data_IF_849379983578
#
_entry.id   IF_849379983578
#
_cell.length_a   1.000
_cell.length_b   1.000
_cell.length_c   1.000
_cell.angle_alpha   90.00
_cell.angle_beta   90.00
_cell.angle_gamma   90.00
#
_symmetry.space_group_name_H-M   'P 1'
#
loop_
_entity.id
_entity.type
_entity.pdbx_description
1 polymer ?
#
# COMPACT_ATOMS: atom_id res chain seq x y z
N UNK A 1 7.91 5.78 19.29
CA UNK A 1 8.00 4.68 18.58
C UNK A 1 8.09 5.45 16.95
N UNK A 2 8.83 4.36 16.52
CA UNK A 2 9.27 4.11 14.98
C UNK A 2 7.67 3.72 14.38
N UNK A 3 7.08 3.95 13.62
CA UNK A 3 6.14 3.10 12.57
C UNK A 3 7.50 1.84 11.60
N UNK A 4 7.88 0.91 11.64
CA UNK A 4 8.28 0.06 10.43
C UNK A 4 7.27 0.04 9.48
N UNK A 5 6.05 -0.01 9.19
CA UNK A 5 5.50 -0.01 8.38
C UNK A 5 4.48 0.42 8.22
N UNK A 6 4.56 1.50 7.23
CA UNK A 6 2.97 2.51 6.53
C UNK A 6 2.18 2.05 5.68
N UNK A 7 0.89 1.24 6.12
CA UNK A 7 -0.21 0.69 5.67
C UNK A 7 -1.57 2.11 5.43
N UNK A 8 -1.73 2.07 4.22
CA UNK A 8 -2.60 3.03 3.54
C UNK A 8 -3.81 2.29 2.68
N UNK A 9 -4.85 2.61 2.45
CA UNK A 9 -6.01 2.23 1.62
C UNK A 9 -5.44 3.39 0.24
N UNK A 10 -6.13 2.80 -0.80
CA UNK A 10 -5.91 2.99 -2.02
C UNK A 10 -7.67 2.45 -2.60
N UNK A 11 -8.19 3.48 -2.89
CA UNK A 11 -9.72 3.70 -3.35
C UNK A 11 -10.06 4.95 -4.47
N UNK A 12 -10.96 4.83 -5.41
CA UNK A 12 -11.51 5.40 -6.31
C UNK A 12 -11.12 7.20 -6.00
N UNK A 13 -11.87 7.27 -4.43
CA UNK A 13 -12.45 8.26 -3.59
C UNK A 13 -11.02 9.41 -4.07
N UNK A 14 -11.40 10.52 -4.50
CA UNK A 14 -10.08 11.48 -4.72
C UNK A 14 -9.36 11.92 -3.37
N UNK A 15 -9.03 11.29 -2.17
CA UNK A 15 -8.71 11.70 -1.65
C UNK A 15 -7.24 10.84 -1.22
N UNK A 16 -7.99 9.28 -1.68
CA UNK A 16 -7.06 7.97 -1.66
C UNK A 16 -6.90 7.24 -3.03
N UNK A 17 -6.59 8.09 -3.92
CA UNK A 17 -5.82 7.91 -4.97
C UNK A 17 -4.69 7.32 -5.00
N UNK A 18 -4.31 6.16 -5.58
CA UNK A 18 -2.71 5.91 -5.65
C UNK A 18 -1.71 6.69 -6.01
N UNK A 19 -1.92 7.90 -6.99
CA UNK A 19 -0.89 8.99 -6.83
C UNK A 19 -1.21 9.63 -6.05
N UNK A 20 -2.13 9.99 -5.06
CA UNK A 20 -1.97 10.69 -4.12
C UNK A 20 -1.27 9.64 -2.60
N UNK A 21 -1.46 8.48 -2.88
CA UNK A 21 -0.46 7.42 -1.94
C UNK A 21 0.90 7.50 -2.34
N UNK A 22 1.41 7.61 -3.86
CA UNK A 22 2.50 7.72 -4.00
C UNK A 22 3.22 8.84 -3.72
N UNK A 23 2.91 9.42 -4.04
CA UNK A 23 3.04 11.02 -3.88
C UNK A 23 3.88 11.02 -2.10
N UNK A 24 3.18 10.37 -1.13
CA UNK A 24 3.02 10.69 0.17
C UNK A 24 4.42 9.53 0.35
N UNK A 25 4.14 8.77 -0.08
CA UNK A 25 4.86 7.27 0.22
C UNK A 25 6.41 8.40 0.01
N UNK A 26 6.90 8.91 -1.08
CA UNK A 26 8.01 9.36 -1.97
C UNK A 26 8.18 10.64 -0.58
N UNK A 27 7.38 11.36 -0.07
CA UNK A 27 7.64 12.08 1.11
C UNK A 27 7.91 11.63 2.45
N UNK A 28 7.51 10.62 2.38
CA UNK A 28 8.01 10.11 3.57
C UNK A 28 9.25 9.22 3.80
N UNK A 29 9.86 8.11 2.73
CA UNK A 29 10.97 7.55 1.90
C UNK A 29 11.88 8.73 2.06
N UNK A 30 12.12 9.90 1.97
CA UNK A 30 12.94 11.02 2.11
C UNK A 30 13.24 10.58 3.52
N UNK A 31 12.25 10.54 4.93
CA UNK A 31 12.20 11.41 6.01
C UNK A 31 12.33 9.66 6.77
N UNK A 32 12.08 8.82 6.48
CA UNK A 32 12.08 7.58 7.15
C UNK A 32 12.66 6.66 5.94
N UNK A 33 13.67 6.10 5.71
CA UNK A 33 14.40 5.37 4.89
C UNK A 33 14.09 4.10 4.97
N UNK A 34 14.27 3.43 6.29
CA UNK A 34 13.78 2.06 6.68
C UNK A 34 12.25 1.76 6.63
N UNK A 35 10.83 2.94 6.12
CA UNK A 35 9.83 2.17 6.45
C UNK A 35 8.98 1.65 4.97
N UNK A 36 8.27 0.81 5.11
CA UNK A 36 7.79 -0.55 4.53
C UNK A 36 6.40 0.14 3.88
N UNK A 37 6.47 0.32 3.15
CA UNK A 37 5.65 0.59 2.47
C UNK A 37 3.85 -0.35 1.51
N UNK A 38 2.77 -0.42 2.69
CA UNK A 38 2.26 -1.54 2.12
C UNK A 38 0.66 -0.57 1.57
N UNK A 39 0.03 -1.46 0.52
CA UNK A 39 -1.07 -0.48 0.09
C UNK A 39 -1.99 -1.77 0.35
N UNK A 40 -3.54 -1.07 0.47
CA UNK A 40 -4.96 -2.14 0.26
C UNK A 40 -5.69 -1.68 -0.64
N UNK A 41 -6.02 -2.61 -1.41
CA UNK A 41 -6.53 -2.01 -2.92
C UNK A 41 -8.49 -3.10 -2.23
N UNK A 42 -9.23 -2.67 -2.67
CA UNK A 42 -10.57 -3.62 -2.49
C UNK A 42 -10.25 -4.58 -3.98
N UNK A 43 -10.21 -5.71 -3.98
CA UNK A 43 -10.20 -6.80 -5.53
C UNK A 43 -11.95 -6.44 -6.16
N UNK A 44 -12.74 -5.62 -5.85
CA UNK A 44 -13.97 -6.32 -6.15
C UNK A 44 -14.55 -5.06 -6.51
N UNK A 45 -13.74 -3.88 -6.60
CA UNK A 45 -14.21 -2.72 -7.12
C UNK A 45 -13.33 -2.15 -8.12
N UNK A 46 -11.98 -3.10 -8.51
CA UNK A 46 -11.56 -1.96 -9.44
C UNK A 46 -10.49 -2.87 -9.96
N UNK A 47 -10.24 -4.06 -11.17
CA UNK A 47 -9.50 -4.55 -11.41
C UNK A 47 -8.52 -3.57 -11.90
N UNK A 48 -8.82 -2.29 -12.69
CA UNK A 48 -7.80 -1.27 -13.41
C UNK A 48 -6.68 -0.92 -12.36
N UNK A 49 -7.55 -0.74 -11.06
CA UNK A 49 -6.65 0.02 -9.81
C UNK A 49 -5.75 -0.91 -8.88
N UNK A 50 -6.01 -2.69 -9.50
CA UNK A 50 -5.37 -3.13 -8.75
C UNK A 50 -3.68 -3.76 -9.47
N UNK A 51 -3.98 -3.67 -10.94
CA UNK A 51 -3.04 -3.28 -12.15
C UNK A 51 -2.35 -2.41 -12.04
N UNK A 52 -2.52 -1.16 -11.40
CA UNK A 52 -1.46 0.37 -11.50
C UNK A 52 -1.03 -0.25 -10.17
N UNK A 53 -1.76 -0.80 -8.80
CA UNK A 53 -1.07 -1.29 -7.57
C UNK A 53 -0.15 -2.06 -7.80
N UNK A 54 -0.03 -3.29 -8.80
CA UNK A 54 0.76 -4.02 -9.46
C UNK A 54 1.70 -3.39 -9.53
N UNK A 55 1.84 -2.56 -10.36
CA UNK A 55 2.92 -1.96 -11.57
C UNK A 55 3.44 -1.26 -10.82
N UNK A 56 2.93 -0.48 -9.45
CA UNK A 56 3.84 0.22 -8.36
C UNK A 56 5.20 -0.61 -7.63
N UNK A 57 4.37 -1.73 -7.49
CA UNK A 57 4.94 -2.65 -6.71
C UNK A 57 5.98 -3.41 -7.96
N UNK A 58 5.98 -3.92 -9.16
CA UNK A 58 7.26 -3.94 -10.15
C UNK A 58 7.86 -2.81 -9.87
N UNK A 59 7.65 -1.09 -10.28
CA UNK A 59 8.96 -0.64 -9.85
C UNK A 59 9.22 -0.37 -8.54
N UNK A 60 8.97 -0.93 -7.80
CA UNK A 60 9.32 -0.82 -6.33
C UNK A 60 8.98 0.23 -5.57
N UNK A 61 7.86 0.84 -5.68
CA UNK A 61 7.35 1.88 -5.14
C UNK A 61 6.72 1.70 -3.73
N UNK A 62 6.51 0.68 -3.89
CA UNK A 62 5.92 -0.33 -2.42
C UNK A 62 6.36 -1.36 -2.03
N UNK A 63 6.54 -1.84 -1.23
CA UNK A 63 6.84 -2.94 -0.49
C UNK A 63 5.93 -3.99 -0.99
N UNK A 64 4.99 -4.31 -0.46
CA UNK A 64 3.67 -4.88 -0.72
C UNK A 64 2.45 -3.90 -0.87
N UNK A 65 1.39 -4.91 -1.36
CA UNK A 65 0.13 -5.02 -1.49
C UNK A 65 -0.44 -5.74 -0.62
N UNK A 66 -2.30 -5.82 -0.33
CA UNK A 66 -2.60 -6.59 0.17
C UNK A 66 -4.38 -6.18 -0.24
N UNK A 67 -5.54 -7.50 -0.24
CA UNK A 67 -6.57 -6.72 -0.56
C UNK A 67 -7.48 -6.91 0.77
N UNK A 68 -8.18 -5.43 1.09
CA UNK A 68 -9.30 -5.29 1.46
C UNK A 68 -10.19 -6.00 2.68
N UNK A 69 -10.14 -7.50 1.65
CA UNK A 69 -11.35 -8.03 1.80
C UNK A 69 -10.81 -9.19 2.44
N UNK A 70 -9.43 -9.19 2.77
CA UNK A 70 -8.61 -10.55 3.84
C UNK A 70 -9.15 -10.10 5.11
N UNK A 71 -8.94 -11.32 5.56
CA UNK A 71 -8.99 -11.66 6.75
C UNK A 71 -8.21 -10.63 8.02
N UNK A 72 -8.60 -10.05 9.27
CA UNK A 72 -7.73 -9.33 9.94
C UNK A 72 -6.01 -10.47 10.34
N UNK A 73 -6.64 -11.86 10.19
CA UNK A 73 -5.65 -12.55 11.03
C UNK A 73 -4.49 -12.66 9.96
N UNK A 74 -4.84 -12.97 8.62
CA UNK A 74 -3.77 -12.87 6.95
C UNK A 74 -3.23 -11.79 6.77
N UNK A 75 -4.03 -10.50 7.14
CA UNK A 75 -3.22 -8.93 7.31
C UNK A 75 -2.15 -8.95 8.35
N UNK A 76 -2.16 -9.40 9.83
CA UNK A 76 -1.49 -9.67 10.45
C UNK A 76 -0.21 -10.04 9.93
N UNK A 77 -0.49 -11.74 9.52
CA UNK A 77 0.37 -12.36 8.49
C UNK A 77 1.36 -11.92 7.91
N UNK A 78 0.38 -11.67 6.77
CA UNK A 78 1.30 -10.28 5.59
C UNK A 78 2.22 -9.73 6.34
N UNK A 79 1.38 -8.77 7.17
CA UNK A 79 2.45 -7.13 7.98
C UNK A 79 3.80 -7.76 8.72
N UNK A 80 3.90 -9.47 9.21
CA UNK A 80 4.62 -9.99 9.88
C UNK A 80 5.70 -10.30 9.23
N UNK A 81 5.58 -10.62 7.81
CA UNK A 81 6.35 -11.22 6.92
C UNK A 81 7.30 -10.34 6.04
N UNK A 82 7.00 -8.87 6.21
CA UNK A 82 7.18 -8.04 5.64
C UNK A 82 8.85 -7.51 6.72
#
# INVERSE_FOLDING_TARGET
>A
MRADILLMEVSRLNAYTLESRLSLIDRVRRKIKACKFVLLCDENSDMELAHRVMHARQDRLIDAFLYASVTPAYLAAALDAL
#
